data_IF_868954926293
#
_entry.id   IF_868954926293
#
_cell.length_a   1.000
_cell.length_b   1.000
_cell.length_c   1.000
_cell.angle_alpha   90.00
_cell.angle_beta   90.00
_cell.angle_gamma   90.00
#
_symmetry.space_group_name_H-M   'P 1'
#
loop_
_entity.id
_entity.type
_entity.pdbx_description
1 polymer ?
#
# COMPACT_ATOMS: atom_id res chain seq x y z
N UNK A 1 -41.01 13.58 24.46
CA UNK A 1 -39.56 13.12 23.45
C UNK A 1 -38.97 14.62 23.40
N UNK A 2 -37.88 14.84 24.38
CA UNK A 2 -36.79 16.20 24.24
C UNK A 2 -36.34 15.55 23.12
N UNK A 3 -36.03 16.56 22.25
CA UNK A 3 -35.32 17.28 21.31
C UNK A 3 -34.46 17.83 22.36
N UNK A 4 -32.89 16.85 22.45
CA UNK A 4 -31.71 17.06 23.00
C UNK A 4 -31.50 18.57 22.03
N UNK A 5 -31.28 19.72 22.50
CA UNK A 5 -30.55 21.36 22.45
C UNK A 5 -29.37 20.72 21.71
N UNK A 6 -28.84 20.74 20.50
CA UNK A 6 -27.72 20.59 20.33
C UNK A 6 -26.97 21.74 20.67
N UNK A 7 -25.51 21.36 21.45
CA UNK A 7 -24.68 22.44 21.31
C UNK A 7 -23.80 23.03 20.08
N UNK A 8 -23.67 24.00 19.82
CA UNK A 8 -22.74 24.54 18.80
C UNK A 8 -21.75 24.02 18.78
N UNK A 9 -20.97 23.39 19.94
CA UNK A 9 -19.58 22.12 19.49
C UNK A 9 -20.19 21.15 18.95
N UNK A 10 -21.51 20.82 19.43
CA UNK A 10 -21.95 19.37 18.27
C UNK A 10 -22.33 19.56 16.86
N UNK A 11 -22.69 20.69 16.91
CA UNK A 11 -23.13 21.17 15.48
C UNK A 11 -21.49 21.03 14.52
N UNK A 12 -20.65 21.93 15.48
CA UNK A 12 -19.27 22.00 14.59
C UNK A 12 -18.51 20.45 14.66
N UNK A 13 -18.81 19.62 15.62
CA UNK A 13 -17.97 18.50 15.73
C UNK A 13 -18.80 17.57 14.57
N UNK A 14 -20.02 17.59 14.23
CA UNK A 14 -20.58 16.81 13.03
C UNK A 14 -20.35 17.15 11.95
N UNK A 15 -20.21 18.56 11.65
CA UNK A 15 -19.78 19.28 10.40
C UNK A 15 -18.16 19.20 9.94
N UNK A 16 -17.37 18.70 11.16
CA UNK A 16 -16.33 18.57 10.78
C UNK A 16 -15.98 16.71 10.51
N UNK A 17 -16.61 16.23 11.61
CA UNK A 17 -16.99 14.60 11.02
C UNK A 17 -17.29 14.32 9.75
N UNK A 18 -17.97 14.88 9.64
CA UNK A 18 -19.17 14.80 7.89
C UNK A 18 -18.17 15.13 6.57
N UNK A 19 -16.89 16.04 7.43
CA UNK A 19 -16.14 16.80 5.90
C UNK A 19 -14.77 15.47 6.29
N UNK A 20 -14.58 14.85 7.44
CA UNK A 20 -13.80 13.47 7.17
C UNK A 20 -12.41 14.40 8.21
N UNK A 21 -12.60 15.09 8.41
CA UNK A 21 -11.46 16.36 9.38
C UNK A 21 -11.85 16.46 10.63
N UNK A 22 -10.40 16.82 11.51
CA UNK A 22 -10.61 16.95 13.26
C UNK A 22 -10.88 18.68 13.27
N UNK A 23 -12.16 19.15 14.42
CA UNK A 23 -12.71 20.06 14.01
C UNK A 23 -11.68 20.88 14.07
N UNK A 24 -10.94 22.02 13.68
CA UNK A 24 -10.41 23.05 14.63
C UNK A 24 -11.17 24.77 14.78
N UNK A 25 -11.28 24.88 15.92
CA UNK A 25 -11.96 26.35 16.48
C UNK A 25 -11.32 27.05 16.24
N UNK A 26 -11.76 28.13 15.13
CA UNK A 26 -11.57 29.08 14.69
C UNK A 26 -12.10 30.85 15.86
N UNK A 27 -13.30 30.05 16.54
CA UNK A 27 -13.62 31.67 16.71
C UNK A 27 -13.16 31.42 18.78
N UNK A 28 -12.87 32.06 19.53
CA UNK A 28 -12.37 32.45 20.86
C UNK A 28 -13.34 31.28 21.99
N UNK A 29 -14.82 32.02 21.91
CA UNK A 29 -15.80 31.60 22.21
C UNK A 29 -15.54 29.67 21.86
N UNK A 30 -15.40 29.22 20.78
CA UNK A 30 -15.80 27.88 20.24
C UNK A 30 -14.36 27.02 21.11
N UNK A 31 -12.69 27.84 20.85
CA UNK A 31 -12.13 27.18 21.42
C UNK A 31 -12.10 26.91 23.55
N UNK A 32 -12.66 28.24 23.70
CA UNK A 32 -12.79 28.06 25.36
C UNK A 32 -13.96 26.93 25.75
N UNK A 33 -14.68 26.96 24.50
CA UNK A 33 -16.04 26.05 25.12
C UNK A 33 -15.52 24.13 24.83
N UNK A 34 -15.02 24.40 23.71
CA UNK A 34 -14.21 22.98 23.30
C UNK A 34 -13.20 22.10 24.01
N UNK A 35 -12.06 23.13 25.01
CA UNK A 35 -10.99 23.05 25.87
C UNK A 35 -11.91 22.59 26.96
N UNK A 36 -13.03 23.20 27.47
CA UNK A 36 -13.82 23.21 28.77
C UNK A 36 -14.26 21.81 28.38
N UNK A 37 -14.85 21.20 27.36
CA UNK A 37 -15.25 19.62 26.99
C UNK A 37 -14.42 18.93 27.22
N UNK A 38 -13.10 18.86 27.08
CA UNK A 38 -12.12 18.63 26.53
C UNK A 38 -11.40 18.04 27.35
N UNK A 39 -11.51 19.22 28.59
CA UNK A 39 -11.12 18.74 30.39
C UNK A 39 -11.67 18.15 31.33
N UNK A 40 -13.18 17.38 30.94
CA UNK A 40 -13.42 16.89 31.77
C UNK A 40 -13.59 15.44 31.57
N UNK A 41 -13.20 14.92 33.09
CA UNK A 41 -12.80 13.90 33.34
C UNK A 41 -13.28 12.13 32.70
N UNK A 42 -14.35 12.34 31.89
CA UNK A 42 -15.10 11.32 31.08
C UNK A 42 -15.00 12.42 29.91
N UNK A 43 -14.48 13.00 29.11
CA UNK A 43 -14.54 13.57 27.99
C UNK A 43 -14.84 12.26 27.28
N UNK A 44 -15.53 13.26 25.79
CA UNK A 44 -15.78 12.03 24.91
C UNK A 44 -14.90 12.38 23.87
N UNK A 45 -14.39 13.58 23.60
CA UNK A 45 -13.24 14.19 23.12
C UNK A 45 -12.04 13.26 23.09
N UNK A 46 -11.33 13.31 21.65
CA UNK A 46 -9.87 13.40 21.71
C UNK A 46 -9.20 14.29 21.19
N UNK A 47 -7.74 14.84 21.23
CA UNK A 47 -7.07 15.95 20.89
C UNK A 47 -5.44 14.97 20.33
N UNK A 48 -5.66 14.82 18.76
CA UNK A 48 -4.50 14.01 18.33
C UNK A 48 -3.22 14.45 18.09
N UNK A 49 -3.87 15.83 18.06
CA UNK A 49 -2.65 17.21 17.53
C UNK A 49 -3.10 18.34 18.64
N UNK A 50 -2.14 19.08 19.29
CA UNK A 50 -2.95 19.89 20.05
C UNK A 50 -3.66 21.13 19.04
N UNK A 51 -4.95 21.89 18.99
CA UNK A 51 -6.08 22.17 18.41
C UNK A 51 -6.80 21.59 17.30
N UNK A 52 -6.24 20.35 17.28
CA UNK A 52 -7.25 19.41 16.47
C UNK A 52 -8.09 18.56 17.43
N UNK A 53 -9.62 18.57 17.56
CA UNK A 53 -10.65 17.76 18.33
C UNK A 53 -11.64 17.31 17.43
N UNK A 54 -11.69 15.54 18.29
CA UNK A 54 -12.60 14.58 17.75
C UNK A 54 -13.38 13.91 18.54
N UNK A 55 -14.59 13.60 18.32
CA UNK A 55 -15.14 11.86 19.05
C UNK A 55 -14.52 11.22 19.26
N UNK A 56 -14.40 10.27 20.52
CA UNK A 56 -13.69 9.03 20.80
C UNK A 56 -14.05 7.95 19.99
N UNK A 57 -15.65 7.98 19.64
CA UNK A 57 -16.26 7.13 19.11
C UNK A 57 -15.90 7.21 17.90
N UNK A 58 -15.87 8.44 16.97
CA UNK A 58 -15.92 8.30 15.53
C UNK A 58 -14.43 8.18 15.23
N UNK A 59 -13.53 8.69 15.99
CA UNK A 59 -11.88 8.30 16.25
C UNK A 59 -11.26 7.12 16.26
N UNK A 60 -12.41 5.99 16.78
CA UNK A 60 -11.95 4.49 17.34
C UNK A 60 -12.91 3.30 16.05
N UNK A 61 -13.61 4.41 14.93
CA UNK A 61 -14.22 3.62 13.98
C UNK A 61 -13.62 3.86 12.88
N UNK A 62 -12.69 4.92 12.43
CA UNK A 62 -11.52 5.20 11.68
C UNK A 62 -10.61 4.19 12.06
N UNK A 63 -10.11 3.41 10.38
CA UNK A 63 -9.24 2.81 10.28
C UNK A 63 -7.69 3.75 10.44
N UNK A 64 -6.58 3.28 10.33
CA UNK A 64 -5.36 3.90 10.52
C UNK A 64 -5.24 5.50 9.35
N UNK A 65 -5.19 4.52 8.33
CA UNK A 65 -5.46 5.74 7.26
C UNK A 65 -6.46 7.20 7.43
N UNK A 66 -7.59 6.37 7.54
CA UNK A 66 -8.78 7.93 7.56
C UNK A 66 -8.38 8.70 8.76
N UNK A 67 -7.69 8.08 9.81
CA UNK A 67 -7.11 8.65 11.13
C UNK A 67 -6.21 9.61 10.53
N UNK A 68 -4.77 9.46 10.05
CA UNK A 68 -4.27 10.18 9.55
C UNK A 68 -4.60 11.45 8.53
N UNK A 69 -5.53 11.14 7.69
CA UNK A 69 -6.85 11.84 6.87
C UNK A 69 -6.85 12.76 7.53
N UNK A 70 -7.34 12.69 8.48
CA UNK A 70 -8.76 13.66 9.62
C UNK A 70 -7.40 14.20 10.03
N UNK A 71 -6.35 14.01 10.41
CA UNK A 71 -4.94 15.12 11.33
C UNK A 71 -4.70 15.80 10.40
N UNK A 72 -4.33 15.32 9.03
CA UNK A 72 -3.63 16.26 7.92
C UNK A 72 -4.92 16.86 7.70
N UNK A 73 -6.24 16.95 7.37
CA UNK A 73 -6.96 18.07 6.91
C UNK A 73 -6.93 18.89 7.91
N UNK A 74 -7.09 18.27 9.20
CA UNK A 74 -6.83 19.67 10.58
C UNK A 74 -5.79 20.37 10.46
N UNK A 75 -4.52 19.86 10.16
CA UNK A 75 -3.50 20.70 10.06
C UNK A 75 -3.59 21.47 9.28
N UNK A 76 -4.09 20.85 7.86
CA UNK A 76 -4.01 21.94 6.76
C UNK A 76 -5.36 23.18 6.86
N UNK A 77 -6.33 23.01 7.75
CA UNK A 77 -6.83 23.91 7.95
C UNK A 77 -6.45 25.01 9.10
N UNK A 78 -5.79 24.27 10.20
CA UNK A 78 -5.03 25.05 11.08
C UNK A 78 -3.84 25.97 11.01
N UNK A 79 -3.55 25.67 10.27
CA UNK A 79 -1.84 26.29 8.94
C UNK A 79 -1.66 25.96 7.56
N UNK A 80 -2.42 26.98 6.76
CA UNK A 80 -2.63 26.83 5.39
C UNK A 80 -1.66 26.77 4.37
N UNK A 81 -0.11 27.00 5.30
CA UNK A 81 0.82 26.71 4.51
C UNK A 81 1.86 24.98 5.07
N UNK A 82 1.03 24.42 5.84
CA UNK A 82 1.69 23.42 6.14
C UNK A 82 1.74 22.12 4.50
N UNK A 83 2.82 21.53 4.60
CA UNK A 83 3.01 21.30 3.11
C UNK A 83 3.54 19.62 3.89
N UNK A 84 3.22 18.46 3.31
CA UNK A 84 2.84 17.14 4.07
C UNK A 84 4.38 16.72 3.02
N UNK A 85 5.04 15.92 3.66
CA UNK A 85 6.09 15.32 3.06
C UNK A 85 5.84 13.40 3.70
N UNK A 86 7.34 12.84 3.02
CA UNK A 86 7.20 11.40 3.36
C UNK A 86 5.67 10.34 3.08
N UNK A 87 5.40 9.57 4.30
CA UNK A 87 4.30 8.66 4.24
C UNK A 87 3.11 9.72 4.34
N UNK A 88 3.11 10.97 4.63
CA UNK A 88 2.04 11.59 4.83
C UNK A 88 1.62 11.98 3.16
N UNK A 89 2.65 12.72 2.89
CA UNK A 89 2.75 12.79 1.09
C UNK A 89 1.84 11.85 0.53
N UNK A 90 2.85 10.38 0.45
CA UNK A 90 2.37 9.37 0.07
C UNK A 90 1.06 9.13 -0.09
N UNK A 91 0.31 8.94 1.77
CA UNK A 91 -1.23 8.73 1.24
C UNK A 91 -1.90 9.95 0.61
N UNK A 92 -1.66 11.29 0.58
CA UNK A 92 -2.23 11.92 -0.33
C UNK A 92 -2.13 11.76 -1.55
N UNK A 93 -0.92 11.24 -2.14
CA UNK A 93 -0.67 10.88 -3.40
C UNK A 93 -1.29 9.65 -3.74
N UNK A 94 -1.96 8.99 -3.22
CA UNK A 94 -2.75 7.30 -2.76
C UNK A 94 -2.09 6.24 -2.91
N UNK A 95 -0.44 6.51 -2.50
CA UNK A 95 0.66 5.82 -2.94
C UNK A 95 0.30 4.33 -1.62
N UNK A 96 0.05 3.44 -1.62
CA UNK A 96 0.05 2.47 -0.75
C UNK A 96 0.79 2.56 0.72
N UNK A 97 0.70 2.91 1.67
CA UNK A 97 1.41 3.19 2.67
C UNK A 97 0.79 2.12 3.73
N UNK A 98 2.17 1.27 4.37
CA UNK A 98 1.34 -0.02 5.91
C UNK A 98 0.83 1.13 6.71
N UNK A 99 -0.13 1.05 7.36
CA UNK A 99 -0.77 1.44 8.70
C UNK A 99 -0.12 1.54 9.72
N UNK A 100 1.21 0.84 10.16
CA UNK A 100 2.37 1.17 11.33
C UNK A 100 2.95 2.45 11.02
N UNK A 101 3.13 3.03 9.78
CA UNK A 101 3.70 3.92 9.17
C UNK A 101 3.48 5.07 9.60
N UNK A 102 1.87 5.09 9.90
CA UNK A 102 0.54 6.03 9.44
C UNK A 102 0.26 6.64 11.10
N UNK A 103 1.45 6.37 11.77
CA UNK A 103 1.11 6.56 13.35
C UNK A 103 1.59 8.08 12.95
N UNK A 104 2.08 8.88 12.96
CA UNK A 104 2.70 10.07 12.95
C UNK A 104 2.52 10.74 11.38
N UNK A 105 2.24 11.94 11.34
CA UNK A 105 1.99 12.79 10.18
C UNK A 105 3.34 14.04 9.95
N UNK A 106 4.29 13.49 8.45
CA UNK A 106 5.22 14.12 8.61
C UNK A 106 5.08 15.50 7.79
N UNK A 107 5.80 16.72 7.88
CA UNK A 107 5.14 18.27 7.49
C UNK A 107 6.94 18.66 6.97
N UNK A 108 6.80 19.35 6.12
CA UNK A 108 7.94 19.83 6.08
C UNK A 108 8.05 21.23 6.70
N UNK A 109 9.05 21.05 7.30
CA UNK A 109 9.73 22.37 8.62
C UNK A 109 9.39 23.88 7.84
N UNK A 110 8.43 24.70 8.26
CA UNK A 110 8.31 25.82 8.14
C UNK A 110 9.03 26.68 8.78
N UNK A 111 9.94 27.72 7.89
CA UNK A 111 11.26 28.73 8.51
C UNK A 111 10.50 29.94 9.43
N UNK A 112 9.10 29.59 9.09
CA UNK A 112 8.21 30.34 10.71
C UNK A 112 7.82 29.80 11.72
N UNK A 113 7.64 28.78 11.85
CA UNK A 113 7.28 27.46 12.88
C UNK A 113 8.54 27.35 13.46
N UNK A 114 9.11 27.37 14.51
CA UNK A 114 10.57 26.62 15.24
C UNK A 114 10.27 25.59 15.71
N UNK A 115 11.59 25.26 15.60
CA UNK A 115 11.81 23.62 16.01
C UNK A 115 10.88 22.95 16.64
N UNK A 116 9.43 22.39 16.70
CA UNK A 116 9.28 21.12 17.45
C UNK A 116 8.30 20.53 16.89
N UNK A 117 9.10 19.07 16.03
CA UNK A 117 8.59 18.35 16.23
C UNK A 117 7.91 17.70 17.32
N UNK A 118 6.61 16.83 17.41
CA UNK A 118 5.71 16.22 18.45
C UNK A 118 5.70 14.86 18.39
N UNK A 119 5.30 14.23 19.18
CA UNK A 119 5.04 12.72 19.32
C UNK A 119 4.11 12.16 18.00
N UNK A 120 3.26 13.39 17.45
CA UNK A 120 2.51 13.04 16.23
C UNK A 120 2.58 13.68 15.15
N UNK A 121 3.31 14.42 15.23
CA UNK A 121 3.57 15.66 13.80
C UNK A 121 5.28 15.95 13.85
N UNK A 122 6.14 15.40 12.99
CA UNK A 122 7.61 15.29 12.63
C UNK A 122 8.01 16.38 11.75
N UNK A 123 8.54 16.93 11.82
CA UNK A 123 9.32 17.91 10.63
C UNK A 123 10.37 17.71 9.92
N UNK A 124 10.39 17.70 8.42
CA UNK A 124 11.60 17.59 8.08
C UNK A 124 11.81 18.52 6.96
N UNK A 125 13.58 18.88 6.62
CA UNK A 125 14.29 19.67 6.40
C UNK A 125 13.98 19.54 4.56
N UNK A 126 13.32 19.82 3.83
CA UNK A 126 12.98 19.52 2.23
C UNK A 126 13.60 20.80 1.67
N UNK A 127 14.91 20.77 1.51
CA UNK A 127 15.00 22.15 0.05
C UNK A 127 14.88 21.80 -1.44
N UNK A 128 14.72 22.87 -2.09
CA UNK A 128 14.46 22.84 -3.58
C UNK A 128 13.21 21.71 -4.31
N UNK A 129 12.56 21.21 -3.34
CA UNK A 129 11.38 20.92 -4.40
C UNK A 129 10.13 21.48 -4.07
N UNK A 130 9.56 21.60 -5.31
CA UNK A 130 8.40 22.20 -5.45
C UNK A 130 6.90 21.99 -4.51
N UNK A 131 6.34 22.52 -4.41
CA UNK A 131 4.84 22.27 -3.91
C UNK A 131 4.11 22.00 -4.62
N UNK A 132 3.05 21.08 -4.60
CA UNK A 132 1.83 20.29 -5.16
C UNK A 132 1.24 20.28 -3.95
N UNK A 133 -0.34 20.77 -5.27
CA UNK A 133 -1.47 20.33 -4.08
C UNK A 133 -2.20 18.97 -4.78
N UNK A 134 -2.51 18.22 -3.96
CA UNK A 134 -2.94 16.64 -4.65
C UNK A 134 -3.84 16.57 -3.18
N UNK A 135 -5.58 16.66 -4.14
CA UNK A 135 -6.63 15.88 -2.69
C UNK A 135 -7.02 17.28 -1.98
N UNK A 136 -6.44 18.60 -1.98
CA UNK A 136 -6.69 19.78 -1.10
C UNK A 136 -5.35 19.69 -0.43
N UNK A 137 -4.44 18.40 -0.02
CA UNK A 137 -3.13 18.85 0.34
C UNK A 137 -1.91 19.49 -0.34
N UNK A 138 -1.15 20.17 0.17
CA UNK A 138 -0.20 21.17 0.18
C UNK A 138 1.08 19.89 0.17
N UNK A 139 1.61 19.05 -1.02
CA UNK A 139 2.70 18.11 -0.61
C UNK A 139 4.19 18.21 -1.29
N UNK A 140 4.71 17.60 -1.01
CA UNK A 140 6.17 17.35 -2.11
C UNK A 140 5.80 16.57 -3.39
N UNK A 141 6.83 16.92 -4.12
CA UNK A 141 6.39 16.56 -5.38
C UNK A 141 6.41 15.07 -5.10
N UNK A 142 5.86 14.46 -6.53
CA UNK A 142 5.32 12.98 -6.43
C UNK A 142 7.07 12.16 -6.41
N UNK A 143 7.89 12.85 -7.29
CA UNK A 143 9.31 11.69 -6.97
C UNK A 143 9.62 12.14 -5.77
N UNK A 144 9.87 13.10 -5.39
CA UNK A 144 10.31 13.53 -3.99
C UNK A 144 9.67 12.56 -3.38
N UNK A 145 8.34 12.34 -2.83
CA UNK A 145 7.66 11.75 -1.67
C UNK A 145 8.13 10.24 -2.21
N UNK A 146 8.05 9.78 -3.22
CA UNK A 146 8.43 8.10 -3.77
C UNK A 146 10.20 8.18 -3.20
N UNK A 147 11.26 8.98 -3.46
CA UNK A 147 12.19 8.89 -2.90
C UNK A 147 12.40 9.07 -1.43
N UNK A 148 11.86 9.66 -0.54
CA UNK A 148 11.52 9.51 0.73
C UNK A 148 11.15 7.94 1.42
N UNK A 149 9.98 7.73 0.55
CA UNK A 149 9.69 6.50 1.14
C UNK A 149 10.87 5.64 0.70
N UNK A 150 11.28 5.25 -0.48
CA UNK A 150 11.97 4.16 -0.59
C UNK A 150 13.58 4.38 -0.09
N UNK A 151 14.08 5.60 1.09
CA UNK A 151 15.23 6.09 1.16
C UNK A 151 14.81 5.57 3.08
N UNK A 152 13.76 5.07 3.55
CA UNK A 152 13.46 5.33 4.67
C UNK A 152 12.54 3.99 5.50
N UNK A 153 11.41 3.78 4.55
CA UNK A 153 10.63 2.38 4.69
C UNK A 153 11.54 0.96 4.80
N UNK A 154 10.72 -0.11 6.00
CA UNK A 154 11.48 -1.56 5.63
C UNK A 154 11.34 -1.77 4.32
N UNK A 155 12.19 -2.54 3.81
CA UNK A 155 12.30 -2.99 2.01
C UNK A 155 10.68 -3.34 1.91
N UNK A 156 9.70 -4.35 2.39
CA UNK A 156 8.36 -4.69 1.80
C UNK A 156 7.63 -3.41 1.59
N UNK A 157 7.65 -2.69 2.79
CA UNK A 157 6.54 -1.09 2.55
C UNK A 157 7.61 -0.05 1.45
N UNK A 158 8.89 -0.33 1.07
CA UNK A 158 9.59 0.61 -0.13
C UNK A 158 9.35 0.01 -1.28
N UNK A 159 8.89 -1.50 -1.13
CA UNK A 159 8.65 -2.51 -2.69
C UNK A 159 7.38 -1.72 -2.69
N UNK A 160 6.07 -1.78 -2.13
CA UNK A 160 4.93 -1.17 -2.59
C UNK A 160 4.85 -0.20 -3.15
N UNK A 161 5.23 0.77 -2.17
CA UNK A 161 5.61 2.51 -3.24
C UNK A 161 6.37 2.38 -4.44
N UNK A 162 7.56 1.35 -4.86
CA UNK A 162 7.89 1.11 -5.99
C UNK A 162 7.06 0.59 -7.10
N UNK A 163 6.78 -0.44 -7.18
CA UNK A 163 5.88 -0.88 -7.81
C UNK A 163 4.41 0.22 -8.04
N UNK A 164 3.62 0.60 -7.36
CA UNK A 164 2.52 1.69 -7.30
C UNK A 164 3.19 2.75 -8.08
N UNK A 165 4.90 3.46 -7.72
CA UNK A 165 5.25 4.93 -8.56
C UNK A 165 5.55 4.09 -9.94
N UNK A 166 5.78 3.14 -10.69
CA UNK A 166 6.22 2.56 -11.67
C UNK A 166 4.73 2.53 -12.24
N UNK A 167 4.01 1.88 -11.55
CA UNK A 167 2.28 2.35 -12.43
C UNK A 167 1.79 3.52 -12.63
N UNK A 168 1.84 4.19 -11.50
CA UNK A 168 1.52 5.43 -11.91
C UNK A 168 2.08 6.52 -13.08
N UNK A 169 3.54 6.41 -13.09
CA UNK A 169 4.26 7.16 -14.04
C UNK A 169 4.75 6.33 -15.41
N UNK A 170 3.81 4.69 -15.52
CA UNK A 170 4.71 4.81 -16.85
C UNK A 170 5.82 4.55 -17.73
N UNK A 171 6.63 4.33 -16.32
CA UNK A 171 8.13 4.43 -16.44
C UNK A 171 8.62 2.60 -16.39
N UNK A 172 9.44 2.58 -17.22
CA UNK A 172 10.54 1.47 -17.02
C UNK A 172 11.06 1.70 -15.72
N UNK A 173 11.66 0.47 -15.56
CA UNK A 173 12.32 0.22 -14.07
C UNK A 173 14.19 0.76 -13.66
N UNK A 174 14.41 0.85 -15.26
CA UNK A 174 15.77 1.43 -15.38
C UNK A 174 15.63 2.99 -15.72
N UNK A 175 14.28 3.39 -15.80
CA UNK A 175 14.24 5.14 -16.40
C UNK A 175 13.86 5.13 -14.80
N UNK A 176 13.34 4.86 -13.66
CA UNK A 176 13.28 5.14 -12.70
C UNK A 176 14.52 5.48 -11.77
N UNK A 177 14.83 4.35 -11.72
CA UNK A 177 16.59 3.71 -11.18
C UNK A 177 17.33 5.10 -11.69
N UNK A 178 17.46 5.66 -13.27
CA UNK A 178 18.42 6.70 -13.61
C UNK A 178 18.07 8.00 -13.20
N UNK A 179 16.45 8.32 -13.15
CA UNK A 179 15.72 9.87 -12.32
C UNK A 179 16.00 9.92 -10.88
N UNK A 180 16.12 8.88 -10.04
CA UNK A 180 16.12 8.45 -8.63
C UNK A 180 17.79 9.11 -8.30
N UNK A 181 18.88 8.58 -9.05
CA UNK A 181 20.19 8.65 -9.24
C UNK A 181 20.47 10.52 -9.53
N UNK A 182 20.15 10.51 -10.41
CA UNK A 182 20.72 12.02 -11.09
C UNK A 182 19.83 13.17 -10.35
N UNK A 183 18.34 13.20 -9.78
CA UNK A 183 17.76 14.39 -9.15
C UNK A 183 18.03 14.27 -7.58
N UNK A 184 18.29 12.96 -7.00
CA UNK A 184 18.57 12.74 -5.62
C UNK A 184 19.99 12.24 -5.51
N UNK A 185 21.28 12.70 -6.51
CA UNK A 185 22.41 12.46 -6.32
C UNK A 185 23.19 12.15 -4.95
N UNK A 186 22.77 13.62 -4.30
CA UNK A 186 23.39 14.51 -3.12
C UNK A 186 22.57 13.64 -2.06
N UNK A 187 21.12 13.32 -2.25
CA UNK A 187 20.61 12.80 -0.65
C UNK A 187 20.76 11.67 -0.45
N UNK A 188 21.02 11.37 0.87
CA UNK A 188 21.29 10.31 2.00
C UNK A 188 20.08 9.03 1.48
N UNK A 189 20.82 7.93 1.34
CA UNK A 189 19.70 7.10 0.46
C UNK A 189 19.54 6.45 -0.52
N UNK A 190 19.73 7.49 -1.61
CA UNK A 190 19.93 7.34 -3.20
C UNK A 190 20.07 5.95 -3.72
N UNK A 191 21.34 5.82 -3.09
CA UNK A 191 21.67 4.05 -3.36
C UNK A 191 20.63 3.37 -3.02
N UNK A 192 20.10 3.08 -1.87
CA UNK A 192 19.26 2.09 -1.69
C UNK A 192 17.92 2.32 -1.88
N UNK A 193 17.68 3.21 -2.35
CA UNK A 193 16.25 3.44 -3.24
C UNK A 193 16.43 3.05 -4.51
N UNK A 194 17.28 3.59 -5.20
CA UNK A 194 18.16 2.51 -6.39
C UNK A 194 17.97 1.29 -5.87
N UNK A 195 18.58 0.57 -5.34
CA UNK A 195 18.46 -1.15 -4.79
C UNK A 195 17.64 -1.65 -4.92
N UNK A 196 16.21 -0.82 -4.61
CA UNK A 196 15.18 -1.20 -4.06
C UNK A 196 13.77 -1.18 -5.00
N UNK A 197 14.60 -0.27 -6.58
CA UNK A 197 13.84 -0.37 -7.57
C UNK A 197 13.67 -1.64 -8.58
N UNK A 198 15.49 -1.77 -8.28
CA UNK A 198 15.46 -3.16 -9.13
C UNK A 198 14.56 -4.49 -8.95
N UNK A 199 13.87 -4.80 -7.28
CA UNK A 199 13.00 -5.35 -7.62
C UNK A 199 10.93 -4.91 -7.98
N UNK A 200 11.38 -3.53 -8.43
CA UNK A 200 10.12 -2.99 -8.36
C UNK A 200 9.52 -3.52 -9.79
N UNK A 201 7.91 -3.78 -9.60
CA UNK A 201 7.34 -4.56 -10.59
C UNK A 201 6.16 -3.93 -11.03
N UNK A 202 5.24 -3.34 -11.96
CA UNK A 202 4.48 -2.45 -12.33
C UNK A 202 3.23 -3.28 -12.07
N UNK A 203 3.48 -4.64 -12.34
CA UNK A 203 1.90 -5.45 -12.69
C UNK A 203 1.64 -5.71 -11.25
N UNK A 204 1.81 -5.75 -10.02
CA UNK A 204 1.41 -6.22 -8.43
C UNK A 204 -0.04 -5.09 -8.50
N UNK A 205 -0.78 -5.66 -8.37
CA UNK A 205 -2.28 -4.65 -8.35
C UNK A 205 -2.07 -3.73 -7.18
N UNK A 206 -1.86 -4.67 -6.02
CA UNK A 206 -1.66 -3.99 -4.70
C UNK A 206 -0.92 -3.76 -3.86
N UNK A 207 -1.25 -2.99 -3.13
CA UNK A 207 0.33 -2.64 -2.14
C UNK A 207 0.56 -4.03 -1.21
N UNK A 208 -0.38 -4.88 -0.95
CA UNK A 208 -0.19 -5.97 -0.42
C UNK A 208 0.57 -7.33 -1.08
N UNK A 209 -0.17 -7.09 -2.27
CA UNK A 209 0.58 -8.21 -3.20
C UNK A 209 2.32 -7.74 -3.44
N UNK A 210 2.45 -6.45 -3.39
CA UNK A 210 4.05 -5.86 -3.21
C UNK A 210 4.24 -6.22 -2.20
N UNK A 211 4.00 -6.27 -0.46
CA UNK A 211 4.70 -6.81 0.82
C UNK A 211 4.59 -7.92 0.97
N UNK A 212 3.83 -9.06 0.45
CA UNK A 212 3.40 -10.88 0.09
C UNK A 212 4.85 -10.81 -0.52
N UNK A 213 5.11 -10.55 -2.06
CA UNK A 213 6.19 -10.80 -2.64
C UNK A 213 7.48 -10.06 -2.38
N UNK A 214 7.88 -8.92 -1.06
CA UNK A 214 8.89 -8.92 -0.82
C UNK A 214 9.56 -9.77 0.18
N UNK A 215 8.49 -10.36 0.59
CA UNK A 215 8.07 -11.61 2.06
C UNK A 215 8.92 -12.25 1.36
N UNK A 216 8.09 -13.04 0.31
CA UNK A 216 8.87 -13.46 -0.50
C UNK A 216 9.87 -13.70 -1.18
N UNK A 217 10.86 -12.88 -0.95
CA UNK A 217 12.08 -12.43 -1.74
C UNK A 217 13.35 -12.69 -0.36
N UNK A 218 12.84 -11.90 0.80
CA UNK A 218 13.34 -11.87 1.97
C UNK A 218 13.38 -13.57 2.32
N UNK A 219 12.27 -13.75 2.40
CA UNK A 219 12.63 -15.67 2.87
C UNK A 219 13.41 -16.54 2.33
N UNK A 220 13.74 -16.21 0.96
CA UNK A 220 14.43 -17.07 -0.20
C UNK A 220 13.49 -17.76 -1.06
N UNK A 221 12.20 -17.59 -1.27
CA UNK A 221 11.15 -18.23 -2.05
C UNK A 221 11.97 -17.69 -3.45
N UNK A 222 11.63 -18.91 -4.57
CA UNK A 222 11.74 -18.22 -5.82
C UNK A 222 10.77 -16.92 -6.54
N UNK A 223 10.85 -16.18 -7.23
CA UNK A 223 10.58 -15.34 -7.44
C UNK A 223 8.99 -15.71 -8.32
N UNK A 224 7.72 -15.70 -8.00
CA UNK A 224 6.70 -15.64 -8.87
C UNK A 224 6.73 -15.07 -10.07
N UNK A 225 5.91 -15.42 -10.77
CA UNK A 225 5.23 -15.05 -11.69
C UNK A 225 4.03 -13.93 -11.13
N UNK A 226 3.64 -12.88 -11.59
CA UNK A 226 2.72 -11.88 -11.46
C UNK A 226 1.73 -12.11 -12.24
N UNK A 227 0.20 -11.63 -11.88
CA UNK A 227 -0.59 -11.78 -12.46
C UNK A 227 -1.48 -13.02 -13.93
N UNK A 228 -0.69 -14.01 -13.40
CA UNK A 228 -0.78 -15.05 -14.61
C UNK A 228 -2.24 -15.21 -15.19
N UNK A 229 -2.30 -15.12 -16.43
CA UNK A 229 -3.98 -15.26 -16.62
C UNK A 229 -4.25 -16.49 -17.70
N UNK A 230 -5.17 -17.25 -17.41
CA UNK A 230 -5.78 -18.45 -17.43
C UNK A 230 -6.47 -18.62 -18.25
N UNK A 231 -7.13 -19.21 -19.86
CA UNK A 231 -8.52 -19.08 -19.95
C UNK A 231 -9.45 -19.63 -18.92
N UNK A 232 -10.88 -19.03 -18.37
CA UNK A 232 -11.92 -19.54 -18.06
C UNK A 232 -12.47 -21.21 -19.10
N UNK A 233 -12.18 -22.30 -18.34
CA UNK A 233 -12.92 -23.85 -18.64
C UNK A 233 -14.36 -23.58 -19.19
N UNK A 234 -15.03 -22.32 -18.67
CA UNK A 234 -16.50 -22.36 -18.75
C UNK A 234 -17.03 -21.37 -20.02
N UNK A 235 -16.25 -20.54 -20.37
CA UNK A 235 -16.15 -19.53 -21.09
C UNK A 235 -15.07 -18.74 -22.12
N UNK A 236 -15.18 -19.24 -23.38
CA UNK A 236 -14.15 -18.77 -24.28
C UNK A 236 -13.67 -17.33 -24.27
N UNK A 237 -14.24 -16.34 -23.48
CA UNK A 237 -13.85 -15.10 -23.41
C UNK A 237 -13.56 -14.84 -22.24
N UNK A 238 -13.41 -15.51 -21.28
CA UNK A 238 -12.93 -14.73 -19.64
C UNK A 238 -11.69 -15.72 -19.58
N UNK A 239 -11.19 -14.90 -18.92
CA UNK A 239 -9.91 -15.44 -18.17
C UNK A 239 -9.93 -15.15 -16.59
N UNK A 240 -9.33 -15.97 -16.16
CA UNK A 240 -9.17 -15.85 -14.53
C UNK A 240 -7.80 -15.09 -14.62
N UNK A 241 -7.55 -14.69 -13.18
CA UNK A 241 -6.17 -13.66 -13.26
C UNK A 241 -5.91 -14.30 -12.18
N UNK A 242 -4.75 -14.54 -11.59
CA UNK A 242 -3.82 -15.45 -10.65
C UNK A 242 -2.88 -14.11 -10.31
N UNK A 243 -2.93 -13.98 -8.54
CA UNK A 243 -1.56 -13.12 -8.16
C UNK A 243 0.29 -13.48 -8.19
N UNK A 244 -0.27 -14.38 -7.48
CA UNK A 244 1.32 -15.09 -7.33
C UNK A 244 1.51 -16.64 -8.43
N UNK A 245 1.58 -16.39 -8.77
CA UNK A 245 2.60 -18.14 -9.17
C UNK A 245 3.81 -18.81 -9.93
N UNK A 246 4.06 -20.04 -9.28
CA UNK A 246 5.15 -20.94 -9.36
C UNK A 246 4.53 -22.36 -9.97
N UNK A 247 5.77 -23.07 -10.26
CA UNK A 247 5.97 -24.48 -10.75
C UNK A 247 6.67 -25.25 -9.38
N UNK A 248 6.10 -26.15 -8.66
CA UNK A 248 6.92 -26.93 -7.89
C UNK A 248 7.71 -27.60 -8.76
N UNK A 249 8.70 -28.63 -7.40
CA UNK A 249 9.81 -29.62 -8.23
C UNK A 249 9.21 -30.54 -9.38
N UNK A 250 7.96 -30.60 -9.63
CA UNK A 250 7.50 -31.74 -10.54
C UNK A 250 6.78 -30.70 -11.43
N UNK A 251 6.58 -29.80 -11.59
CA UNK A 251 6.32 -29.08 -12.84
C UNK A 251 4.96 -28.53 -12.76
N UNK A 252 4.29 -29.04 -11.67
CA UNK A 252 3.06 -28.95 -11.00
C UNK A 252 2.43 -27.12 -11.03
N UNK A 253 1.90 -26.61 -11.36
CA UNK A 253 1.29 -25.46 -10.89
C UNK A 253 1.02 -24.72 -9.52
N UNK A 254 1.63 -23.85 -9.00
CA UNK A 254 1.18 -23.25 -7.67
C UNK A 254 0.72 -21.72 -8.08
N UNK A 255 -0.84 -21.46 -7.28
CA UNK A 255 -1.15 -20.36 -7.69
C UNK A 255 -0.88 -19.69 -5.78
N UNK A 256 -0.74 -18.63 -6.20
CA UNK A 256 -1.17 -17.50 -4.75
C UNK A 256 -2.36 -16.74 -4.68
N UNK A 257 -3.10 -16.34 -3.99
CA UNK A 257 -3.98 -16.04 -4.32
C UNK A 257 -4.27 -15.19 -3.00
N UNK A 258 -4.02 -13.28 -2.94
CA UNK A 258 -4.36 -12.58 -1.49
C UNK A 258 -5.87 -12.20 -1.65
N UNK A 259 -6.25 -12.68 -0.48
CA UNK A 259 -7.86 -12.23 0.01
C UNK A 259 -7.58 -10.64 0.50
N UNK A 260 -8.03 -9.35 -0.48
CA UNK A 260 -8.12 -8.11 -0.26
C UNK A 260 -9.12 -7.75 0.72
N UNK A 261 -9.39 -7.39 1.49
CA UNK A 261 -10.51 -7.14 2.48
C UNK A 261 -11.44 -5.95 2.28
N UNK A 262 -10.89 -5.42 1.56
CA UNK A 262 -12.05 -4.78 0.83
C UNK A 262 -12.81 -5.44 -0.10
N UNK A 263 -12.75 -6.54 -1.16
CA UNK A 263 -13.48 -7.33 -1.92
C UNK A 263 -14.81 -7.70 -1.13
N UNK A 264 -15.45 -6.76 -0.32
CA UNK A 264 -16.47 -7.89 0.49
C UNK A 264 -18.06 -6.57 0.48
N UNK A 265 -17.24 -5.39 -0.10
CA UNK A 265 -17.66 -4.12 -0.54
C UNK A 265 -17.99 -3.37 -1.79
N UNK A 266 -18.05 -4.30 -2.79
CA UNK A 266 -18.61 -3.59 -4.22
C UNK A 266 -19.21 -5.21 -4.90
N UNK A 267 -20.08 -5.65 -4.44
CA UNK A 267 -20.80 -6.91 -4.83
C UNK A 267 -22.16 -6.40 -5.82
N UNK A 268 -22.54 -5.76 -6.66
CA UNK A 268 -23.93 -5.84 -7.49
C UNK A 268 -24.84 -7.03 -7.16
N UNK A 269 -24.42 -7.74 -7.24
CA UNK A 269 -25.01 -9.36 -6.35
C UNK A 269 -25.54 -9.64 -5.37
N UNK A 270 -25.23 -8.56 -3.81
CA UNK A 270 -24.70 -8.69 -2.63
C UNK A 270 -23.81 -10.05 -1.95
N UNK A 271 -23.29 -10.59 -1.19
CA UNK A 271 -22.68 -11.04 -0.38
C UNK A 271 -22.58 -12.74 -0.82
N UNK A 272 -23.56 -13.51 -0.81
CA UNK A 272 -24.31 -14.57 -1.43
C UNK A 272 -23.94 -14.64 -2.93
N UNK A 273 -24.30 -13.79 -3.50
CA UNK A 273 -23.96 -14.36 -4.99
C UNK A 273 -22.38 -14.06 -5.48
N UNK A 274 -21.53 -13.31 -5.09
CA UNK A 274 -20.25 -13.49 -5.08
C UNK A 274 -19.44 -14.81 -4.44
N UNK A 275 -20.09 -14.94 -2.93
CA UNK A 275 -19.91 -16.11 -2.67
C UNK A 275 -19.34 -17.52 -3.25
N UNK A 276 -21.58 -17.45 -4.36
CA UNK A 276 -21.14 -18.78 -5.56
C UNK A 276 -20.29 -18.57 -6.77
N UNK A 277 -20.00 -17.04 -6.96
CA UNK A 277 -19.12 -16.82 -8.29
C UNK A 277 -17.65 -17.25 -7.81
N UNK A 278 -17.23 -16.82 -6.86
CA UNK A 278 -15.52 -17.37 -5.97
C UNK A 278 -15.84 -18.81 -5.89
N UNK A 279 -16.99 -19.37 -5.02
CA UNK A 279 -17.04 -21.17 -5.30
C UNK A 279 -16.69 -21.31 -6.86
N UNK A 280 -17.59 -20.88 -8.14
CA UNK A 280 -17.40 -21.62 -8.88
C UNK A 280 -16.02 -21.31 -10.09
N UNK A 281 -15.55 -20.07 -9.68
CA UNK A 281 -14.35 -19.89 -9.93
C UNK A 281 -13.11 -20.74 -9.69
N UNK A 282 -13.36 -21.26 -7.96
CA UNK A 282 -12.43 -22.27 -7.96
C UNK A 282 -12.36 -23.34 -8.40
N UNK A 283 -14.22 -24.42 -8.14
CA UNK A 283 -14.30 -25.25 -8.78
C UNK A 283 -13.67 -25.39 -10.61
N UNK A 284 -13.24 -24.25 -11.21
CA UNK A 284 -12.79 -24.19 -12.37
C UNK A 284 -11.48 -24.08 -12.53
N UNK A 285 -11.07 -23.59 -11.52
CA UNK A 285 -9.52 -23.66 -11.78
C UNK A 285 -8.79 -24.97 -10.96
N UNK A 286 -9.82 -25.58 -10.48
CA UNK A 286 -9.08 -27.00 -10.06
C UNK A 286 -8.99 -28.42 -11.63
N UNK A 287 -9.29 -27.48 -12.93
CA UNK A 287 -9.29 -27.86 -14.21
C UNK A 287 -7.67 -27.87 -14.39
N UNK A 288 -6.79 -26.97 -13.90
CA UNK A 288 -5.78 -26.69 -14.01
C UNK A 288 -4.37 -27.54 -13.01
N UNK A 289 -5.28 -28.23 -11.97
CA UNK A 289 -4.87 -29.03 -10.94
C UNK A 289 -3.97 -28.16 -10.33
N UNK A 290 -3.71 -27.10 -9.92
CA UNK A 290 -2.96 -26.10 -9.22
C UNK A 290 -2.90 -26.94 -7.77
N UNK A 291 -1.81 -26.61 -6.96
CA UNK A 291 -1.93 -26.53 -5.26
C UNK A 291 -2.22 -24.98 -5.26
N UNK A 292 -2.98 -24.41 -4.39
CA UNK A 292 -3.76 -22.98 -4.25
C UNK A 292 -3.46 -22.67 -3.00
N UNK A 293 -2.63 -21.95 -3.01
CA UNK A 293 -2.31 -21.40 -1.59
C UNK A 293 -3.17 -19.63 -1.19
N UNK A 294 -4.79 -19.64 -0.49
CA UNK A 294 -5.19 -18.46 -0.12
C UNK A 294 -4.66 -17.83 1.30
N UNK A 295 -4.39 -16.40 1.15
CA UNK A 295 -3.79 -15.82 2.33
C UNK A 295 -4.65 -14.27 2.45
N UNK A 296 -4.98 -13.88 3.63
CA UNK A 296 -5.06 -12.44 4.12
C UNK A 296 -4.12 -12.08 4.15
N UNK A 297 -4.65 -10.48 4.13
CA UNK A 297 -3.51 -9.51 4.70
C UNK A 297 -2.90 -9.81 5.74
N UNK A 298 -3.26 -10.44 6.54
CA UNK A 298 -2.67 -10.83 8.22
C UNK A 298 -1.51 -11.36 7.93
N UNK A 299 -1.71 -12.58 6.90
CA UNK A 299 -0.93 -13.61 6.98
C UNK A 299 0.21 -12.94 5.90
N UNK A 300 -0.15 -12.07 4.75
CA UNK A 300 0.93 -11.79 4.22
C UNK A 300 1.64 -10.48 4.62
N UNK A 301 1.59 -10.11 5.94
CA UNK A 301 2.38 -9.15 6.38
C UNK A 301 3.35 -10.21 7.64
N UNK A 302 2.76 -11.50 7.99
CA UNK A 302 3.60 -11.80 8.85
C UNK A 302 4.68 -12.60 8.07
N UNK A 303 5.40 -12.62 7.82
CA UNK A 303 6.85 -13.74 8.22
C UNK A 303 6.97 -14.84 7.97
N UNK A 304 6.55 -15.37 8.86
CA UNK A 304 7.01 -16.48 9.40
C UNK A 304 5.48 -17.31 9.03
N UNK A 305 4.03 -16.81 9.08
CA UNK A 305 3.44 -17.71 8.75
C UNK A 305 2.90 -17.59 7.12
N UNK A 306 3.17 -16.62 6.24
CA UNK A 306 3.73 -16.49 5.34
C UNK A 306 4.19 -17.73 4.53
N UNK A 307 5.53 -17.86 5.36
CA UNK A 307 6.55 -18.93 5.14
C UNK A 307 5.98 -20.66 4.98
N UNK A 308 5.21 -20.64 6.80
CA UNK A 308 4.64 -21.96 6.70
C UNK A 308 3.62 -22.45 5.37
N UNK A 309 2.94 -21.38 5.18
CA UNK A 309 2.03 -21.06 4.12
C UNK A 309 2.54 -21.86 2.85
N UNK A 310 3.18 -21.09 2.75
CA UNK A 310 4.50 -21.41 1.12
C UNK A 310 5.04 -22.29 1.25
N UNK A 311 5.42 -22.94 2.53
CA UNK A 311 6.29 -24.25 2.53
C UNK A 311 5.44 -25.83 2.62
N UNK A 312 3.92 -25.33 3.11
CA UNK A 312 2.59 -26.51 2.84
C UNK A 312 2.02 -26.67 1.38
N UNK A 313 2.41 -25.39 0.74
CA UNK A 313 1.79 -25.79 -0.66
C UNK A 313 2.92 -26.18 -1.67
N UNK A 314 4.30 -26.36 -1.35
CA UNK A 314 5.43 -26.78 -1.95
C UNK A 314 5.83 -25.73 -2.93
N UNK A 315 5.99 -24.50 -2.37
CA UNK A 315 6.75 -23.35 -3.04
C UNK A 315 8.21 -23.39 -3.11
N UNK A 316 8.87 -23.59 -4.32
CA UNK A 316 10.17 -23.59 -4.28
C UNK A 316 11.02 -22.78 -3.82
N UNK A 317 11.97 -22.90 -3.04
CA UNK A 317 12.98 -22.01 -2.58
C UNK A 317 14.19 -22.03 -3.26
N UNK A 318 14.75 -20.41 -3.39
CA UNK A 318 15.88 -20.13 -3.98
C UNK A 318 16.71 -20.59 -2.79
N UNK A 319 18.24 -19.73 -2.95
CA UNK A 319 19.10 -19.67 -1.76
C UNK A 319 18.64 -17.81 -1.15
N UNK A 320 18.62 -18.01 0.14
CA UNK A 320 18.64 -17.11 0.80
C UNK A 320 18.99 -15.43 0.97
N UNK A 321 18.98 -14.24 0.43
CA UNK A 321 19.56 -13.76 -0.67
C UNK A 321 20.25 -12.95 0.39
N UNK A 322 22.09 -12.60 0.25
CA UNK A 322 22.58 -11.47 0.72
C UNK A 322 21.36 -10.26 0.99
N UNK A 323 21.96 -9.28 2.37
CA UNK A 323 21.02 -8.34 2.38
C UNK A 323 22.33 -6.62 2.15
N UNK A 324 21.64 -5.84 1.72
CA UNK A 324 22.72 -4.52 1.44
C UNK A 324 21.41 -3.49 2.55
N UNK A 325 21.89 -2.59 2.71
CA UNK A 325 21.96 -1.34 3.70
C UNK A 325 20.86 -1.83 4.74
N UNK A 326 21.19 -2.85 4.85
CA UNK A 326 20.79 -3.62 6.28
C UNK A 326 19.50 -4.08 6.64
N UNK A 327 18.64 -3.99 4.90
CA UNK A 327 17.56 -5.16 4.92
C UNK A 327 16.88 -5.36 3.37
N UNK A 328 17.44 -4.51 2.32
CA UNK A 328 17.17 -4.57 1.15
C UNK A 328 18.18 -5.72 0.46
N UNK A 329 17.42 -7.30 0.07
CA UNK A 329 18.20 -7.98 -0.68
C UNK A 329 18.28 -7.95 -2.17
N UNK A 330 19.65 -8.17 -1.85
CA UNK A 330 20.65 -8.78 -3.43
C UNK A 330 20.01 -9.04 -4.25
N UNK A 331 19.87 -9.01 -5.74
CA UNK A 331 19.19 -9.92 -6.33
C UNK A 331 20.57 -10.51 -7.09
N UNK A 332 19.86 -12.16 -7.33
CA UNK A 332 20.83 -13.37 -7.70
C UNK A 332 21.34 -12.82 -9.00
N UNK A 333 22.60 -13.55 -9.22
CA UNK A 333 22.97 -13.32 -10.46
C UNK A 333 22.53 -13.71 -11.70
N UNK A 334 22.08 -12.72 -13.05
CA UNK A 334 21.30 -13.30 -13.91
C UNK A 334 19.81 -13.04 -13.67
N UNK A 335 19.46 -12.55 -12.38
CA UNK A 335 17.77 -12.13 -12.07
C UNK A 335 17.71 -10.65 -12.99
N UNK A 336 17.68 -11.42 -14.37
CA UNK A 336 16.93 -10.55 -15.24
C UNK A 336 15.79 -9.88 -14.89
N UNK A 337 14.92 -9.15 -15.30
CA UNK A 337 13.51 -8.58 -15.24
C UNK A 337 13.13 -9.95 -16.34
N UNK A 338 12.09 -11.07 -15.05
CA UNK A 338 11.24 -11.93 -15.69
C UNK A 338 10.21 -10.84 -16.65
N UNK A 339 10.31 -10.55 -17.99
CA UNK A 339 9.85 -10.15 -18.59
C UNK A 339 7.99 -10.47 -18.16
N UNK A 340 7.38 -9.43 -18.21
CA UNK A 340 5.64 -9.90 -17.79
C UNK A 340 5.13 -10.47 -19.03
N UNK A 341 5.30 -11.91 -18.68
CA UNK A 341 5.05 -13.16 -19.61
C UNK A 341 3.86 -12.87 -20.79
N UNK A 342 3.82 -12.43 -21.90
CA UNK A 342 3.32 -11.93 -23.18
C UNK A 342 4.15 -13.17 -24.56
N UNK A 343 3.10 -14.41 -24.35
CA UNK A 343 3.19 -15.43 -25.55
C UNK A 343 2.50 -16.75 -25.15
N UNK A 344 2.47 -17.58 -25.87
CA UNK A 344 1.63 -18.43 -26.07
C UNK A 344 2.00 -20.28 -25.39
N UNK A 345 1.76 -20.66 -24.36
CA UNK A 345 1.77 -21.79 -23.93
C UNK A 345 0.87 -22.96 -24.11
N UNK A 346 0.83 -24.09 -23.44
CA UNK A 346 -0.08 -25.35 -23.74
C UNK A 346 0.15 -26.06 -22.23
N UNK A 347 -1.20 -26.05 -21.66
CA UNK A 347 -1.36 -27.14 -20.82
C UNK A 347 -2.19 -28.24 -21.03
N UNK A 348 -2.25 -29.61 -20.76
CA UNK A 348 -3.16 -30.68 -21.22
C UNK A 348 -3.23 -31.02 -19.95
N UNK A 349 -4.79 -30.85 -20.08
CA UNK A 349 -5.43 -31.67 -18.56
C UNK A 349 -6.68 -32.76 -19.09
N UNK A 350 -6.78 -33.09 -18.81
CA UNK A 350 -8.04 -34.63 -18.88
C UNK A 350 -7.53 -34.49 -20.69
N UNK A 351 -6.78 -34.87 -21.21
CA UNK A 351 -6.12 -34.98 -22.86
C UNK A 351 -6.79 -33.81 -23.69
N UNK A 352 -7.12 -32.73 -22.79
CA UNK A 352 -7.76 -31.32 -23.75
C UNK A 352 -6.45 -30.47 -23.41
N UNK A 353 -6.51 -30.44 -24.72
CA UNK A 353 -5.24 -29.13 -25.22
C UNK A 353 -5.55 -27.40 -24.83
N UNK A 354 -5.27 -26.91 -23.05
CA UNK A 354 -5.67 -25.54 -22.90
C UNK A 354 -4.54 -24.67 -23.58
N UNK A 355 -4.88 -24.01 -24.43
CA UNK A 355 -3.69 -22.91 -24.67
C UNK A 355 -4.07 -21.73 -23.89
N UNK A 356 -2.29 -21.18 -22.91
CA UNK A 356 -2.22 -20.51 -22.28
C UNK A 356 -1.51 -19.16 -22.56
N UNK A 357 -1.49 -18.29 -22.13
CA UNK A 357 -0.47 -17.35 -22.82
C UNK A 357 0.55 -16.99 -21.86
N UNK A 358 1.80 -17.21 -22.48
CA UNK A 358 3.36 -17.41 -21.64
C UNK A 358 4.41 -16.94 -22.52
N UNK A 359 5.09 -15.47 -22.04
CA UNK A 359 6.14 -14.97 -22.91
C UNK A 359 7.23 -15.68 -23.54
N UNK A 360 7.77 -15.82 -24.51
CA UNK A 360 8.57 -16.60 -24.54
C UNK A 360 9.25 -15.40 -24.95
N UNK A 361 10.67 -15.46 -24.32
CA UNK A 361 12.26 -15.23 -24.31
C UNK A 361 12.76 -14.20 -26.18
N UNK A 362 12.30 -13.21 -26.03
CA UNK A 362 12.97 -12.94 -27.15
C UNK A 362 14.84 -13.20 -27.49
N UNK A 363 15.10 -14.44 -27.89
CA UNK A 363 16.46 -14.62 -28.15
C UNK A 363 16.80 -13.51 -29.31
N UNK A 364 17.78 -12.70 -28.46
CA UNK A 364 19.46 -12.01 -29.15
C UNK A 364 20.04 -11.35 -28.31
#
# INVERSE_FOLDING_TARGET
MSTARHSRIDELLDAAEERGTCLVPHEERDRRAIRRRFRKRRSDLISPVSGLYVRRARWRSLKPDGRALHIMRGLAELRPDTQFCAQSAALAWGLPVSWDLLRETHVVRSHESGRHSTKRVISHEIEGDPTWDVGGFRVTSFWRTVFDCLASFPFADALAVADAALRCSGLARQEMIGLLRTRFRHCPGVRRAAAICVWAEPTAESGGESVARAHMVELGYEYPHLQLTLPDPADDRRVFRIDFSWRDATGRLIFGELDGDDKYLRAEAGPVGKLLDERKREALLTVYRPSIARFSMAVACDPQQLSDLLDLHGVPRGPVPKLCFGDVPVPPAGFAERKTIRGQGTVIAGGVRFRFVEEVATAA
#
